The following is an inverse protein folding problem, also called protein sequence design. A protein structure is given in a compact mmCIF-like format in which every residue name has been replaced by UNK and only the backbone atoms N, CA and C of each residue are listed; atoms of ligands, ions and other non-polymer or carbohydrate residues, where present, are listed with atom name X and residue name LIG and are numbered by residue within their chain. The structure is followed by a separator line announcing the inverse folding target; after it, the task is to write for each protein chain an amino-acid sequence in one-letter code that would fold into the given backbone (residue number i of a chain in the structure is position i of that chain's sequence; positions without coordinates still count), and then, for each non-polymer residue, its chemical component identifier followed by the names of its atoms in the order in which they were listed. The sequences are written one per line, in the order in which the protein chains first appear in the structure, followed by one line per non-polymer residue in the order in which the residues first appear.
data_IF_445419192694
#
_entry.id   IF_445419192694
#
_cell.length_a   1.000
_cell.length_b   1.000
_cell.length_c   1.000
_cell.angle_alpha   90.00
_cell.angle_beta   90.00
_cell.angle_gamma   90.00
#
_symmetry.space_group_name_H-M   'P 1'
#
loop_
_entity.id
_entity.type
_entity.pdbx_description
1 polymer ?
#
# COMPACT_ATOMS: atom_id res chain seq x y z
N UNK A 1 2.63 -0.43 -15.76
CA UNK A 1 1.65 0.36 -15.36
C UNK A 1 2.39 0.58 -14.02
N UNK A 2 1.88 1.53 -13.36
CA UNK A 2 2.82 2.17 -12.00
C UNK A 2 1.91 1.32 -10.72
N UNK A 3 2.41 1.28 -9.47
CA UNK A 3 2.17 0.93 -8.47
C UNK A 3 0.46 1.24 -8.39
N UNK A 4 0.24 2.50 -8.22
CA UNK A 4 -1.23 2.99 -7.98
C UNK A 4 -2.43 2.23 -9.00
N UNK A 5 -2.43 2.50 -10.34
CA UNK A 5 -2.72 1.36 -10.49
C UNK A 5 -2.63 -0.52 -10.44
N UNK A 6 -1.54 -0.32 -9.69
CA UNK A 6 -1.89 -2.16 -9.21
C UNK A 6 -2.54 -1.85 -7.99
N UNK A 7 -3.12 -1.31 -7.26
CA UNK A 7 -4.03 -1.08 -6.20
C UNK A 7 -5.39 -1.35 -6.27
N UNK A 8 -5.90 -0.73 -7.46
CA UNK A 8 -7.03 -1.36 -8.47
C UNK A 8 -7.31 -2.85 -7.96
N UNK A 9 -6.20 -3.42 -8.74
CA UNK A 9 -6.44 -4.93 -8.74
C UNK A 9 -6.00 -5.47 -7.22
N UNK A 10 -5.43 -5.19 -6.46
CA UNK A 10 -5.07 -5.47 -5.08
C UNK A 10 -5.22 -4.31 -4.34
N UNK A 11 -6.21 -4.25 -3.64
CA UNK A 11 -6.46 -2.81 -2.65
C UNK A 11 -5.58 -3.26 -1.12
N UNK A 12 -5.32 -4.50 -0.92
CA UNK A 12 -4.39 -4.45 0.78
C UNK A 12 -3.47 -4.85 -0.46
N UNK A 13 -2.67 -4.59 0.50
CA UNK A 13 -1.07 -5.01 0.68
C UNK A 13 0.01 -4.60 1.32
N UNK A 14 1.05 -5.45 1.74
CA UNK A 14 2.01 -5.02 2.66
C UNK A 14 3.33 -4.81 2.20
N UNK A 15 4.48 -4.37 3.01
CA UNK A 15 5.58 -3.64 2.07
C UNK A 15 6.05 -4.56 1.40
N UNK A 16 5.88 -5.94 1.25
CA UNK A 16 6.80 -7.02 0.64
C UNK A 16 5.86 -7.30 -0.69
N UNK A 17 4.43 -7.00 -0.62
CA UNK A 17 3.62 -6.76 -2.00
C UNK A 17 4.12 -5.42 -2.92
N UNK A 18 4.27 -4.59 -1.63
CA UNK A 18 4.89 -3.21 -2.96
C UNK A 18 6.16 -3.50 -3.56
N UNK A 19 7.27 -4.20 -2.55
CA UNK A 19 8.29 -4.84 -3.30
C UNK A 19 8.16 -5.05 -4.85
N UNK A 20 7.71 -6.38 -4.93
CA UNK A 20 6.83 -7.19 -6.01
C UNK A 20 6.16 -5.85 -6.81
N UNK A 21 5.36 -5.60 -6.32
CA UNK A 21 4.54 -5.02 -7.30
C UNK A 21 5.06 -3.21 -8.08
N UNK A 22 6.38 -2.87 -7.17
CA UNK A 22 6.93 -1.90 -7.67
C UNK A 22 8.23 -2.23 -8.43
N UNK A 23 8.84 -3.41 -8.42
CA UNK A 23 10.32 -3.60 -8.70
C UNK A 23 11.32 -3.04 -7.70
N UNK A 24 11.20 -2.59 -6.43
CA UNK A 24 11.81 -1.93 -5.51
C UNK A 24 12.00 -2.61 -4.40
N UNK A 25 13.76 -2.09 -3.92
CA UNK A 25 14.48 -2.94 -2.27
C UNK A 25 13.20 -2.11 -1.33
N UNK A 26 13.60 -2.74 -0.30
CA UNK A 26 12.56 -3.02 0.89
C UNK A 26 12.43 -1.24 1.39
N UNK A 27 13.54 -0.54 1.45
CA UNK A 27 13.68 0.90 1.86
C UNK A 27 13.06 1.39 0.98
N UNK A 28 12.80 1.45 -0.41
CA UNK A 28 12.09 2.15 -1.51
C UNK A 28 10.29 2.14 -1.55
N UNK A 29 10.40 0.56 -1.17
CA UNK A 29 8.74 -0.15 -0.96
C UNK A 29 8.58 0.91 0.52
N UNK A 30 9.17 0.91 1.20
CA UNK A 30 8.73 1.52 2.45
C UNK A 30 8.29 2.63 2.36
N UNK A 31 9.32 3.53 2.04
CA UNK A 31 9.43 5.23 1.26
C UNK A 31 8.19 5.44 0.53
N UNK A 32 7.85 4.55 -0.30
CA UNK A 32 6.70 4.64 -1.55
C UNK A 32 5.50 4.87 -0.44
N UNK A 33 5.12 3.24 0.48
CA UNK A 33 3.87 3.19 1.00
C UNK A 33 3.99 4.92 2.12
N UNK A 34 4.73 4.52 2.54
CA UNK A 34 5.29 6.13 3.60
C UNK A 34 4.38 7.24 2.94
N UNK A 35 4.95 7.68 1.74
CA UNK A 35 4.27 8.56 0.97
C UNK A 35 2.99 8.53 0.60
N UNK A 36 2.46 7.31 0.21
CA UNK A 36 0.80 7.18 -0.27
C UNK A 36 -0.13 7.46 1.02
N UNK A 37 0.43 7.00 2.39
CA UNK A 37 -0.06 7.65 3.79
C UNK A 37 -0.26 8.61 4.00
N UNK A 38 1.13 9.20 3.30
CA UNK A 38 1.22 10.41 3.83
C UNK A 38 -0.04 11.71 3.10
N UNK A 39 -0.01 10.94 1.68
CA UNK A 39 -1.36 11.71 0.58
C UNK A 39 -2.64 10.86 1.42
N UNK A 40 -2.79 10.34 2.00
CA UNK A 40 -4.30 9.22 2.80
C UNK A 40 -4.71 8.31 1.81
N UNK A 41 -3.92 7.93 0.44
CA UNK A 41 -4.33 6.90 -0.27
C UNK A 41 -4.04 5.40 0.65
N UNK A 42 -2.84 5.30 0.80
CA UNK A 42 -2.96 3.69 1.98
C UNK A 42 -3.51 4.67 3.23
N UNK A 43 -3.86 3.54 4.31
CA UNK A 43 -4.26 3.65 5.54
C UNK A 43 -3.80 2.07 6.29
N UNK A 44 -2.86 2.77 6.88
CA UNK A 44 -2.25 1.36 7.78
C UNK A 44 -3.93 0.77 8.57
N UNK A 45 -3.42 -0.47 8.96
CA UNK A 45 -4.67 -1.17 9.73
C UNK A 45 -4.42 -2.13 10.70
N UNK A 46 -3.56 -2.34 11.18
CA UNK A 46 -2.96 -3.56 11.99
C UNK A 46 -2.68 -3.30 13.20
N UNK A 47 -1.56 -1.86 13.24
CA UNK A 47 -1.27 -1.17 14.48
C UNK A 47 -0.06 -2.25 15.05
N UNK A 48 0.25 -3.49 13.88
CA UNK A 48 1.41 -4.23 14.36
C UNK A 48 3.17 -3.56 13.72
N UNK A 49 4.33 -4.45 14.88
CA UNK A 49 5.54 -3.73 14.34
C UNK A 49 5.83 -4.56 12.65
N UNK A 50 5.28 -5.28 12.68
CA UNK A 50 6.18 -6.40 11.66
C UNK A 50 4.81 -7.16 10.43
N UNK A 51 4.97 -7.06 9.14
CA UNK A 51 4.05 -7.21 8.07
C UNK A 51 2.53 -6.64 8.53
N UNK A 52 2.92 -5.32 8.62
CA UNK A 52 1.94 -4.01 8.65
C UNK A 52 1.25 -4.20 7.35
N UNK A 53 -0.24 -3.88 7.55
CA UNK A 53 -0.81 -4.19 6.12
C UNK A 53 -1.49 -2.61 6.29
N UNK A 54 -2.13 -2.56 4.43
CA UNK A 54 -2.21 -1.02 4.23
C UNK A 54 -2.93 -1.34 2.96
N UNK A 55 -4.12 -0.77 3.42
CA UNK A 55 -5.36 -0.68 2.33
C UNK A 55 -5.77 0.75 2.06
N UNK A 56 -6.00 0.38 0.82
CA UNK A 56 -6.48 1.61 -0.30
C UNK A 56 -7.98 1.60 -0.08
N UNK A 57 -8.23 2.60 1.27
CA UNK A 57 -9.36 2.86 1.89
C UNK A 57 -10.54 3.50 1.56
N UNK A 58 -10.28 4.56 0.55
CA UNK A 58 -10.85 5.42 -0.10
C UNK A 58 -11.58 4.20 -1.56
N UNK A 59 -11.01 3.36 -1.85
CA UNK A 59 -11.48 2.71 -3.22
C UNK A 59 -12.39 1.72 -2.55
N UNK A 60 -11.82 1.13 -1.55
CA UNK A 60 -12.79 0.33 -0.94
C UNK A 60 -14.36 0.80 -0.29
N UNK A 61 -14.37 1.87 0.18
CA UNK A 61 -15.28 2.52 0.58
C UNK A 61 -16.25 2.80 -1.07
N UNK A 62 -15.99 2.76 -1.79
CA UNK A 62 -17.42 2.78 -2.99
C UNK A 62 -17.64 1.84 -3.28
N UNK A 63 -17.60 0.60 -2.44
CA UNK A 63 -18.49 -0.48 -2.81
C UNK A 63 -19.10 -1.02 -1.58
N UNK A 64 -19.20 0.08 -0.63
CA UNK A 64 -19.96 -0.39 0.68
C UNK A 64 -21.66 0.40 0.61
#
# INVERSE_FOLDING_TARGET
MGFLYKLFAKPVVTIRDVEDMAELSFKAASDLVKAFEEHGILVETTGYQRNRVFVFKDYLGLFG
#
